data_IF_088098364366
#
_entry.id   IF_088098364366
#
_cell.length_a   1.000
_cell.length_b   1.000
_cell.length_c   1.000
_cell.angle_alpha   90.00
_cell.angle_beta   90.00
_cell.angle_gamma   90.00
#
_symmetry.space_group_name_H-M   'P 1'
#
loop_
_entity.id
_entity.type
_entity.pdbx_description
1 polymer ?
#
# COMPACT_ATOMS: atom_id res chain seq x y z
N UNK A 1 8.18 -14.40 -5.78
CA UNK A 1 6.78 -13.58 -5.58
C UNK A 1 6.90 -12.34 -6.05
N UNK A 2 5.36 -11.74 -6.48
CA UNK A 2 5.65 -10.36 -7.21
C UNK A 2 4.56 -9.71 -6.61
N UNK A 3 4.89 -8.54 -5.46
CA UNK A 3 4.63 -7.65 -4.45
C UNK A 3 4.80 -6.52 -5.25
N UNK A 4 3.57 -5.45 -4.55
CA UNK A 4 3.18 -4.47 -4.67
C UNK A 4 2.86 -3.71 -3.54
N UNK A 5 3.57 -2.40 -3.20
CA UNK A 5 3.58 -1.75 -2.13
C UNK A 5 2.47 -0.11 -2.73
N UNK A 6 1.50 0.46 -2.09
CA UNK A 6 0.45 1.54 -2.07
C UNK A 6 1.24 1.79 -1.30
N UNK A 7 1.70 2.87 -1.40
CA UNK A 7 2.30 3.99 -0.08
C UNK A 7 3.95 3.69 -0.11
N UNK A 8 4.54 4.61 0.08
CA UNK A 8 6.27 4.36 0.14
C UNK A 8 6.80 5.39 1.33
N UNK A 9 5.88 5.83 2.26
CA UNK A 9 6.20 6.50 3.39
C UNK A 9 7.08 5.15 4.11
N UNK A 10 7.49 5.75 5.52
CA UNK A 10 8.26 5.20 6.55
C UNK A 10 7.98 3.78 6.67
N UNK A 11 6.85 3.14 6.86
CA UNK A 11 6.55 1.94 7.06
C UNK A 11 6.90 1.09 5.38
N UNK A 12 6.12 1.72 4.58
CA UNK A 12 5.80 0.99 3.37
C UNK A 12 7.25 0.99 2.57
N UNK A 13 8.20 1.81 2.57
CA UNK A 13 9.56 1.83 2.43
C UNK A 13 10.73 0.96 2.74
N UNK A 14 10.10 0.47 4.41
CA UNK A 14 10.96 -0.19 5.37
C UNK A 14 11.17 -1.83 4.91
N UNK A 15 9.42 -1.86 4.70
CA UNK A 15 9.34 -3.34 4.00
C UNK A 15 9.46 -3.20 2.94
N UNK A 16 9.55 -2.68 1.64
CA UNK A 16 9.60 -2.75 0.49
C UNK A 16 11.03 -3.02 0.14
N UNK A 17 12.12 -2.55 1.16
CA UNK A 17 13.81 -2.91 0.88
C UNK A 17 13.96 -3.94 1.34
N UNK A 18 12.94 -4.17 2.53
CA UNK A 18 13.64 -6.31 3.20
C UNK A 18 13.22 -7.08 2.02
N UNK A 19 11.86 -6.81 1.55
CA UNK A 19 11.27 -7.72 0.86
C UNK A 19 11.81 -7.87 -0.75
N UNK A 20 12.60 -6.54 -0.99
CA UNK A 20 13.28 -6.96 -2.24
C UNK A 20 15.15 -7.54 -1.85
N UNK A 21 15.17 -6.93 -1.05
CA UNK A 21 16.71 -8.18 -0.63
C UNK A 21 16.47 -9.40 -0.52
N UNK A 22 15.30 -9.79 -0.38
CA UNK A 22 15.01 -11.08 -0.06
C UNK A 22 15.05 -12.38 -1.01
N UNK A 23 14.83 -10.84 -2.29
CA UNK A 23 14.66 -11.79 -3.66
C UNK A 23 13.38 -11.73 -3.89
N UNK A 24 12.38 -11.13 -3.60
CA UNK A 24 11.16 -10.85 -4.01
C UNK A 24 11.29 -9.80 -5.04
N UNK A 25 10.38 -9.66 -6.31
CA UNK A 25 9.88 -9.15 -7.59
C UNK A 25 9.30 -7.62 -6.33
N UNK A 26 9.59 -6.47 -6.29
CA UNK A 26 9.03 -5.66 -5.63
C UNK A 26 8.46 -4.05 -6.47
N UNK A 27 7.73 -3.67 -6.49
CA UNK A 27 6.72 -2.31 -7.16
C UNK A 27 6.19 -1.51 -6.03
N UNK A 28 6.57 -0.39 -6.23
CA UNK A 28 6.21 0.61 -5.77
C UNK A 28 4.76 0.98 -6.61
N UNK A 29 3.60 1.72 -6.03
CA UNK A 29 2.84 1.58 -6.68
C UNK A 29 2.80 3.48 -6.76
N UNK A 30 2.87 3.81 -7.68
CA UNK A 30 2.64 5.50 -7.62
C UNK A 30 1.16 5.75 -8.44
N UNK A 31 0.50 6.71 -6.92
CA UNK A 31 -0.80 7.27 -7.48
C UNK A 31 -0.65 8.64 -8.36
N UNK A 32 0.54 9.19 -8.13
CA UNK A 32 0.68 10.71 -8.65
C UNK A 32 2.32 10.53 -9.26
N UNK A 33 2.81 10.36 -10.28
CA UNK A 33 4.12 10.47 -10.93
C UNK A 33 5.05 11.20 -10.10
N UNK A 34 6.24 10.91 -10.25
CA UNK A 34 7.16 11.80 -9.55
C UNK A 34 6.80 12.30 -7.65
N UNK A 35 6.10 11.01 -7.24
CA UNK A 35 6.14 10.83 -5.90
C UNK A 35 7.29 10.92 -4.80
N UNK A 36 7.59 11.98 -4.10
CA UNK A 36 8.90 12.34 -3.35
C UNK A 36 9.18 11.13 -2.98
N UNK A 37 8.20 10.30 -2.16
CA UNK A 37 8.54 9.10 -1.19
C UNK A 37 9.13 8.05 -1.82
N UNK A 38 8.50 7.78 -3.16
CA UNK A 38 8.51 6.87 -3.92
C UNK A 38 10.01 7.07 -4.34
N UNK A 39 10.50 7.93 -4.69
CA UNK A 39 11.74 8.87 -5.10
C UNK A 39 12.96 8.21 -4.03
N UNK A 40 12.59 8.32 -3.08
CA UNK A 40 13.05 8.89 -1.92
C UNK A 40 13.63 6.92 -1.16
N UNK A 41 12.41 5.88 -1.91
CA UNK A 41 12.52 4.65 -1.42
C UNK A 41 13.53 3.67 -2.65
N UNK A 42 13.16 4.08 -4.01
CA UNK A 42 13.73 3.78 -4.99
C UNK A 42 15.22 4.01 -4.85
N UNK A 43 15.79 5.42 -3.60
CA UNK A 43 17.23 5.73 -3.67
C UNK A 43 17.82 4.06 -2.79
N UNK A 44 17.08 3.95 -1.85
CA UNK A 44 17.40 3.09 -0.62
C UNK A 44 17.71 1.17 -1.18
N UNK A 45 17.07 1.08 -2.63
CA UNK A 45 17.42 -0.03 -3.02
C UNK A 45 17.41 -0.13 -4.80
N UNK A 46 18.72 -0.90 -5.41
CA UNK A 46 18.13 -0.72 -6.76
C UNK A 46 17.30 -1.55 -7.24
N UNK A 47 16.82 -3.01 -6.23
CA UNK A 47 16.28 -3.86 -6.46
C UNK A 47 14.26 -3.54 -6.56
N UNK A 48 13.73 -2.38 -5.94
CA UNK A 48 13.16 -1.83 -6.35
C UNK A 48 12.54 -0.80 -7.65
N UNK A 49 11.56 -0.94 -8.28
CA UNK A 49 10.95 -0.51 -9.19
C UNK A 49 9.43 0.55 -9.03
N UNK A 50 9.35 1.44 -9.69
CA UNK A 50 7.79 1.98 -9.63
C UNK A 50 7.25 1.65 -10.69
N UNK A 51 5.83 1.81 -10.80
CA UNK A 51 5.07 2.11 -12.05
C UNK A 51 3.76 2.39 -11.59
N UNK A 52 2.75 3.28 -12.22
CA UNK A 52 1.58 3.34 -12.40
C UNK A 52 0.64 2.53 -11.33
N UNK A 53 -0.37 3.07 -10.29
CA UNK A 53 -1.08 2.56 -9.46
C UNK A 53 -1.49 1.04 -10.31
N UNK A 54 -2.40 1.20 -10.92
CA UNK A 54 -3.35 0.62 -11.45
C UNK A 54 -2.51 -0.60 -12.11
N UNK A 55 -1.19 -0.32 -12.90
CA UNK A 55 0.08 -1.35 -13.69
C UNK A 55 -0.11 -2.09 -12.54
N UNK A 56 0.66 -1.54 -11.14
CA UNK A 56 1.61 -2.32 -9.93
C UNK A 56 0.35 -2.83 -9.71
N UNK A 57 -0.41 -3.21 -8.97
CA UNK A 57 -1.57 -4.04 -8.42
C UNK A 57 -2.17 -5.30 -9.67
N UNK A 58 -2.37 -4.63 -10.81
CA UNK A 58 -2.67 -6.02 -11.77
C UNK A 58 -1.58 -6.63 -11.86
N UNK A 59 -0.32 -6.63 -11.91
CA UNK A 59 0.41 -7.59 -11.71
C UNK A 59 1.04 -8.50 -10.69
N UNK A 60 0.83 -7.72 -9.46
CA UNK A 60 1.03 -8.29 -8.37
C UNK A 60 0.33 -9.49 -7.79
N UNK A 61 0.93 -10.14 -6.85
CA UNK A 61 -0.02 -11.36 -6.53
C UNK A 61 -0.14 -10.88 -5.15
N UNK A 62 0.54 -10.23 -4.43
CA UNK A 62 0.18 -10.15 -2.69
C UNK A 62 0.48 -8.08 -2.70
N UNK A 63 -0.36 -7.49 -2.40
CA UNK A 63 -0.41 -6.10 -1.98
C UNK A 63 -0.31 -5.68 -0.76
N UNK A 64 0.39 -4.66 -0.23
CA UNK A 64 0.53 -4.13 1.13
C UNK A 64 0.08 -2.88 0.89
N UNK A 65 -0.57 -2.66 1.53
CA UNK A 65 -1.12 -0.93 1.67
C UNK A 65 -0.97 -0.46 3.02
N UNK A 66 0.28 0.46 2.80
CA UNK A 66 1.11 1.37 3.79
C UNK A 66 1.16 2.72 3.31
N UNK A 67 0.02 3.46 2.91
CA UNK A 67 -0.89 4.75 2.88
C UNK A 67 -1.28 5.12 4.67
N UNK A 68 -1.39 7.03 4.61
CA UNK A 68 -1.81 7.28 5.58
C UNK A 68 -3.50 7.29 5.50
N UNK A 69 -4.08 6.54 6.77
CA UNK A 69 -4.97 6.02 6.76
C UNK A 69 -6.04 6.12 6.19
N UNK A 70 -6.49 7.78 6.40
CA UNK A 70 -7.46 8.47 5.62
C UNK A 70 -7.83 8.09 4.39
N UNK A 71 -6.11 7.89 3.66
CA UNK A 71 -6.77 7.75 2.28
C UNK A 71 -6.98 6.80 1.61
N UNK A 72 -7.20 5.91 2.67
CA UNK A 72 -8.04 4.38 1.98
C UNK A 72 -8.89 4.80 1.55
N UNK A 73 -10.08 5.51 1.40
CA UNK A 73 -11.40 5.72 1.29
C UNK A 73 -10.99 6.42 -0.16
N UNK A 74 -10.14 6.84 -0.85
CA UNK A 74 -10.32 7.45 -1.88
C UNK A 74 -9.14 6.48 -3.10
N UNK A 75 -8.31 6.21 -2.01
CA UNK A 75 -7.41 5.16 -3.05
C UNK A 75 -8.02 3.35 -3.82
N UNK A 76 -8.12 3.05 -2.75
CA UNK A 76 -8.60 1.73 -2.68
C UNK A 76 -9.94 1.32 -3.96
N UNK A 77 -11.01 1.66 -3.50
CA UNK A 77 -12.70 1.59 -4.24
C UNK A 77 -12.25 1.43 -5.28
N UNK A 78 -11.65 2.82 -6.32
CA UNK A 78 -11.16 2.36 -7.64
C UNK A 78 -10.18 1.26 -8.37
N UNK A 79 -9.81 0.13 -6.99
CA UNK A 79 -8.77 -0.91 -7.21
C UNK A 79 -9.42 -2.01 -7.40
N UNK A 80 -10.61 -2.04 -6.44
CA UNK A 80 -11.49 -2.93 -6.09
C UNK A 80 -11.51 -3.91 -6.89
N UNK A 81 -11.53 -3.82 -8.36
CA UNK A 81 -11.92 -5.22 -9.58
C UNK A 81 -10.22 -5.52 -9.62
N UNK A 82 -9.33 -4.89 -9.85
CA UNK A 82 -7.76 -5.14 -9.49
C UNK A 82 -7.22 -6.15 -8.76
N UNK A 83 -7.67 -5.96 -7.40
CA UNK A 83 -7.45 -6.51 -5.91
C UNK A 83 -7.93 -7.70 -5.65
N UNK A 84 -9.44 -7.85 -6.30
CA UNK A 84 -9.86 -9.00 -6.31
C UNK A 84 -9.29 -10.12 -6.27
N UNK A 85 -9.56 -11.17 -5.65
CA UNK A 85 -8.21 -12.51 -5.70
C UNK A 85 -6.95 -12.48 -5.15
N UNK A 86 -7.13 -11.10 -4.74
CA UNK A 86 -5.23 -10.91 -4.19
C UNK A 86 -5.21 -10.93 -2.72
N UNK A 87 -4.28 -11.49 -2.04
CA UNK A 87 -3.88 -11.06 -0.99
C UNK A 87 -3.94 -9.64 -0.71
N UNK A 88 -4.39 -9.17 0.04
CA UNK A 88 -4.34 -7.78 0.60
C UNK A 88 -3.55 -7.48 2.31
N UNK A 89 -2.29 -6.88 2.32
CA UNK A 89 -1.43 -7.03 4.16
C UNK A 89 -1.87 -4.89 3.86
N UNK A 90 -2.67 -4.98 5.00
CA UNK A 90 -2.74 -3.73 5.35
C UNK A 90 -2.06 -3.79 6.77
N UNK A 91 -1.10 -2.48 6.18
CA UNK A 91 -0.31 -1.90 7.26
C UNK A 91 -0.85 -0.83 7.87
N UNK A 92 -2.04 -0.20 7.85
CA UNK A 92 -2.82 0.88 8.30
C UNK A 92 -3.31 0.95 9.29
N UNK A 93 -3.40 1.72 10.05
CA UNK A 93 -3.75 2.10 11.10
C UNK A 93 -4.17 3.26 11.34
N UNK A 94 -5.74 3.20 12.15
CA UNK A 94 -7.06 4.17 12.14
C UNK A 94 -6.76 5.33 13.22
N UNK A 95 -5.29 5.73 13.08
CA UNK A 95 -4.95 6.94 13.95
C UNK A 95 -5.60 8.12 13.74
N UNK A 96 -6.57 8.95 14.51
CA UNK A 96 -6.92 10.42 14.65
C UNK A 96 -5.70 11.33 15.20
N UNK A 97 -6.67 12.86 15.12
CA UNK A 97 -5.86 13.56 15.68
C UNK A 97 -5.85 13.33 17.20
N UNK A 98 -4.59 13.91 17.50
CA UNK A 98 -4.03 13.61 19.03
C UNK A 98 -3.53 11.89 19.26
N UNK A 99 -3.14 10.95 18.15
CA UNK A 99 -3.24 9.71 18.51
C UNK A 99 -4.83 9.25 18.83
N UNK A 100 -5.81 9.46 18.61
CA UNK A 100 -6.95 9.00 18.64
C UNK A 100 -7.55 8.05 17.52
N UNK A 101 -8.47 7.26 18.15
CA UNK A 101 -8.96 6.37 17.48
C UNK A 101 -9.38 7.00 16.09
N UNK A 102 -9.06 7.01 14.90
CA UNK A 102 -9.83 7.56 13.79
C UNK A 102 -11.26 7.22 13.35
N UNK A 103 -11.69 6.17 13.93
CA UNK A 103 -12.88 5.60 13.86
C UNK A 103 -14.10 5.46 14.72
N UNK A 104 -13.36 6.56 15.83
CA UNK A 104 -13.88 6.36 17.22
C UNK A 104 -14.14 5.25 17.77
N UNK A 105 -13.74 4.09 17.66
CA UNK A 105 -13.45 2.56 17.76
C UNK A 105 -15.11 1.71 17.88
N UNK A 106 -15.50 2.58 16.79
CA UNK A 106 -17.00 1.99 16.18
C UNK A 106 -16.54 0.65 15.45
N UNK A 107 -15.53 0.46 14.68
CA UNK A 107 -15.17 -0.44 14.09
C UNK A 107 -13.28 -0.39 13.42
N UNK A 108 -12.62 -2.02 13.65
CA UNK A 108 -11.44 -1.81 13.45
C UNK A 108 -10.79 -1.05 11.75
N UNK A 109 -9.60 -0.88 11.57
CA UNK A 109 -9.11 -0.49 10.55
C UNK A 109 -9.05 -1.34 9.54
N UNK A 110 -8.95 -2.33 9.43
CA UNK A 110 -8.95 -3.65 8.73
C UNK A 110 -10.51 -4.34 8.27
N UNK A 111 -11.52 -3.71 9.15
CA UNK A 111 -12.69 -3.97 8.85
C UNK A 111 -13.21 -2.53 8.01
N UNK A 112 -12.82 -1.42 7.80
CA UNK A 112 -13.26 -0.26 6.90
C UNK A 112 -12.20 -0.65 5.66
N UNK A 113 -10.91 -1.48 5.55
CA UNK A 113 -10.20 -1.25 4.34
C UNK A 113 -10.93 -2.91 3.79
N UNK A 114 -11.58 -3.60 4.33
CA UNK A 114 -12.37 -4.82 3.60
C UNK A 114 -13.31 -4.44 3.04
N UNK A 115 -13.99 -3.26 3.74
CA UNK A 115 -15.49 -3.31 3.32
C UNK A 115 -15.09 -2.18 1.85
N UNK A 116 -14.10 -1.63 1.52
CA UNK A 116 -13.42 -0.25 0.15
C UNK A 116 -13.41 -1.58 -0.39
N UNK A 117 -12.85 -3.17 -0.35
CA UNK A 117 -12.29 -3.86 -1.38
C UNK A 117 -12.79 -5.09 -1.15
N UNK A 118 -14.51 -6.04 -1.10
CA UNK A 118 -14.98 -6.73 -0.30
C UNK A 118 -14.15 -8.23 -0.81
N UNK A 119 -13.77 -8.17 -2.43
CA UNK A 119 -13.44 -9.68 -2.80
C UNK A 119 -12.06 -9.55 -2.87
#
# INVERSE_FOLDING_TARGET
MKIAFIGAGNVGAALAVRLAEAGHEVVLAEAKEGSASVAAALSRSKRLSARPIADAVRDAEVVFVATPFGANASVLPPLADALAGKVLVDCTNPVGPGLSHGLKSERSGSELVQSLVPK
#
